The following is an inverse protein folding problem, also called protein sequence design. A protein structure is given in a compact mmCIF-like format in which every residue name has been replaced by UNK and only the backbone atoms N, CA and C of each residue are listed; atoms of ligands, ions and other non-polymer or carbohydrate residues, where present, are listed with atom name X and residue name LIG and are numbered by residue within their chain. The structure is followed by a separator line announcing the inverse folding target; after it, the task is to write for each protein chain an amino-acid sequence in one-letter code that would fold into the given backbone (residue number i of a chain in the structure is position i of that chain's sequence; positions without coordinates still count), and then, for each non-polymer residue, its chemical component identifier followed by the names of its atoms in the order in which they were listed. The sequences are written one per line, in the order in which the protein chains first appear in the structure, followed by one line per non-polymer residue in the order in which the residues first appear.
data_IF_585078431357
#
_entry.id   IF_585078431357
#
_cell.length_a   1.000
_cell.length_b   1.000
_cell.length_c   1.000
_cell.angle_alpha   90.00
_cell.angle_beta   90.00
_cell.angle_gamma   90.00
#
_symmetry.space_group_name_H-M   'P 1'
#
loop_
_entity.id
_entity.type
_entity.pdbx_description
1 polymer ?
#
# COMPACT_ATOMS: atom_id res chain seq x y z
N UNK A 1 -6.46 -3.68 13.57
CA UNK A 1 -5.38 -3.95 13.28
C UNK A 1 -4.93 -5.08 14.05
N UNK A 2 -4.98 -4.98 15.14
CA UNK A 2 -3.98 -6.30 15.85
C UNK A 2 -4.91 -7.50 15.39
N UNK A 3 -5.81 -8.03 15.08
CA UNK A 3 -6.18 -9.24 15.21
C UNK A 3 -6.00 -9.77 13.78
N UNK A 4 -5.86 -8.79 12.65
CA UNK A 4 -5.22 -9.06 11.34
C UNK A 4 -3.32 -9.59 11.35
N UNK A 5 -3.15 -9.15 12.29
CA UNK A 5 -1.56 -9.03 12.13
C UNK A 5 -1.17 -10.56 13.02
N UNK A 6 -2.04 -10.29 14.49
CA UNK A 6 -2.50 -11.72 15.13
C UNK A 6 -2.58 -13.22 13.90
N UNK A 7 -3.17 -13.16 12.99
CA UNK A 7 -3.50 -13.73 12.14
C UNK A 7 -2.52 -14.45 10.84
N UNK A 8 -2.13 -13.07 10.46
CA UNK A 8 -0.77 -13.26 9.89
C UNK A 8 0.18 -13.52 10.27
N UNK A 9 0.38 -13.47 11.41
CA UNK A 9 1.72 -13.80 12.69
C UNK A 9 1.74 -15.89 12.80
N UNK A 10 0.63 -16.11 12.47
CA UNK A 10 0.19 -17.67 12.76
C UNK A 10 0.16 -17.97 11.66
N UNK A 11 -0.37 -17.75 10.56
CA UNK A 11 0.27 -18.03 8.97
C UNK A 11 1.56 -18.33 8.88
N UNK A 12 2.27 -17.51 9.56
CA UNK A 12 3.76 -17.19 9.16
C UNK A 12 4.56 -18.15 9.92
N UNK A 13 4.14 -18.57 11.05
CA UNK A 13 4.95 -19.29 12.17
C UNK A 13 4.34 -20.86 11.79
N UNK A 14 2.96 -21.46 11.18
CA UNK A 14 2.66 -22.28 10.37
C UNK A 14 3.72 -23.04 9.76
N UNK A 15 4.05 -21.59 8.61
CA UNK A 15 5.03 -21.99 7.18
C UNK A 15 6.39 -22.31 7.74
N UNK A 16 6.73 -21.57 8.68
CA UNK A 16 8.04 -21.40 9.13
C UNK A 16 8.67 -22.01 10.27
N UNK A 17 8.02 -23.43 10.70
CA UNK A 17 8.36 -24.00 11.66
C UNK A 17 7.87 -23.91 13.01
N UNK A 18 6.89 -23.41 12.77
CA UNK A 18 6.61 -23.00 14.17
C UNK A 18 7.49 -21.41 14.94
N UNK A 19 8.46 -21.10 13.99
CA UNK A 19 8.88 -19.83 14.84
C UNK A 19 8.40 -18.40 14.41
N UNK A 20 8.34 -17.42 15.65
CA UNK A 20 8.15 -16.10 15.06
C UNK A 20 8.72 -14.99 14.31
N UNK A 21 8.65 -14.33 13.50
CA UNK A 21 9.75 -13.07 13.09
C UNK A 21 10.30 -12.46 13.86
N UNK A 22 11.50 -11.90 13.69
CA UNK A 22 12.29 -11.47 14.85
C UNK A 22 12.65 -9.87 14.05
N UNK A 23 11.92 -9.62 13.18
CA UNK A 23 11.80 -8.17 12.67
C UNK A 23 10.51 -8.04 12.00
N UNK A 24 9.62 -7.19 12.08
CA UNK A 24 8.39 -6.68 11.06
C UNK A 24 8.40 -5.43 10.60
N UNK A 25 8.08 -5.70 9.56
CA UNK A 25 8.36 -4.41 8.18
C UNK A 25 6.99 -3.86 7.54
N UNK A 26 6.34 -2.94 8.26
CA UNK A 26 5.05 -2.58 7.71
C UNK A 26 4.94 -1.23 7.40
N UNK A 27 4.38 -1.59 5.88
CA UNK A 27 4.18 -0.44 4.55
C UNK A 27 3.02 -0.31 4.88
N UNK A 28 2.31 1.03 4.79
CA UNK A 28 1.37 1.65 4.84
C UNK A 28 1.15 2.45 3.75
N UNK A 29 -0.26 1.94 2.92
CA UNK A 29 -0.21 2.98 1.36
C UNK A 29 -1.97 3.93 1.91
N UNK A 30 -1.92 5.67 0.94
CA UNK A 30 -2.98 5.98 1.98
C UNK A 30 -3.08 6.98 2.86
N UNK A 31 -1.70 7.04 3.33
CA UNK A 31 -1.73 8.80 4.52
C UNK A 31 -1.08 9.76 3.54
N UNK A 32 -2.34 10.59 2.95
CA UNK A 32 -1.76 11.97 2.51
C UNK A 32 -1.85 12.77 3.67
N UNK A 33 -0.85 13.48 3.50
CA UNK A 33 -0.81 14.96 3.98
C UNK A 33 -1.20 16.15 3.86
N UNK A 34 -2.25 15.78 2.76
CA UNK A 34 -3.36 16.84 2.65
C UNK A 34 -2.88 17.27 1.05
N UNK A 35 -3.57 16.76 0.28
CA UNK A 35 -4.33 17.47 -0.84
C UNK A 35 -2.94 17.98 -1.40
N UNK A 36 -1.60 17.94 -1.97
CA UNK A 36 -0.49 19.12 -2.37
C UNK A 36 -0.90 18.37 -4.38
N UNK A 37 -1.79 18.85 -4.65
CA UNK A 37 -1.46 18.53 -6.41
C UNK A 37 -2.26 20.12 -6.60
N UNK A 38 -0.80 21.48 -7.15
CA UNK A 38 -1.14 22.82 -7.88
C UNK A 38 -0.28 22.75 -8.57
N UNK A 39 0.01 22.84 -9.87
CA UNK A 39 0.99 23.47 -10.33
C UNK A 39 2.13 22.72 -11.36
N UNK A 40 1.99 22.00 -12.38
CA UNK A 40 3.18 22.20 -13.43
C UNK A 40 2.78 21.95 -14.95
N UNK A 41 1.61 22.86 -15.51
CA UNK A 41 1.37 22.96 -16.97
C UNK A 41 2.70 23.86 -17.63
N UNK A 42 2.84 22.99 -19.24
CA UNK A 42 4.15 24.09 -19.48
C UNK A 42 5.24 23.06 -19.50
N UNK A 43 5.80 22.41 -20.57
CA UNK A 43 6.93 22.01 -21.40
C UNK A 43 6.39 21.37 -22.42
N UNK A 44 6.19 21.76 -23.58
CA UNK A 44 5.93 21.76 -24.76
C UNK A 44 6.78 20.69 -25.08
N UNK A 45 7.07 19.96 -26.14
CA UNK A 45 7.40 18.74 -26.93
C UNK A 45 8.61 18.09 -27.10
N UNK A 46 9.29 18.20 -25.87
CA UNK A 46 10.39 16.82 -25.99
C UNK A 46 9.89 15.72 -25.66
N UNK A 47 10.50 14.34 -26.16
CA UNK A 47 10.20 13.19 -26.04
C UNK A 47 11.19 13.26 -24.66
N UNK A 48 10.39 13.19 -23.30
CA UNK A 48 10.42 13.33 -21.80
C UNK A 48 11.63 11.70 -21.65
N UNK A 49 12.73 11.46 -21.18
CA UNK A 49 13.20 10.69 -20.76
C UNK A 49 12.66 10.50 -19.20
N UNK A 50 11.85 10.04 -19.16
CA UNK A 50 11.44 9.63 -17.46
C UNK A 50 12.59 9.38 -16.84
N UNK A 51 12.95 9.80 -15.42
CA UNK A 51 14.15 9.30 -14.52
C UNK A 51 14.03 7.83 -14.59
N UNK A 52 15.45 7.72 -14.81
CA UNK A 52 15.43 6.05 -15.17
C UNK A 52 15.06 4.81 -13.19
N UNK A 53 14.03 3.97 -13.30
CA UNK A 53 13.67 3.14 -12.61
C UNK A 53 15.08 2.75 -11.14
N UNK A 54 14.78 2.86 -10.19
CA UNK A 54 15.72 3.19 -9.13
C UNK A 54 16.41 4.44 -8.61
N UNK A 55 15.79 5.73 -9.45
CA UNK A 55 16.25 6.85 -8.73
C UNK A 55 15.50 7.03 -7.88
N UNK A 56 16.57 7.42 -6.67
CA UNK A 56 15.75 7.65 -5.10
C UNK A 56 16.17 9.48 -4.99
N UNK A 57 15.59 9.87 -4.38
CA UNK A 57 15.62 11.62 -4.35
C UNK A 57 15.40 11.26 -2.57
N UNK A 58 16.47 11.46 -1.74
CA UNK A 58 16.40 11.82 -0.08
C UNK A 58 17.07 13.52 0.81
N UNK A 59 17.01 13.82 -0.68
CA UNK A 59 18.15 15.10 -0.27
C UNK A 59 17.18 16.36 -0.82
N UNK A 60 17.52 17.63 -0.30
CA UNK A 60 16.88 18.99 -0.62
C UNK A 60 15.41 19.33 -0.81
N UNK A 61 14.57 18.18 -1.31
CA UNK A 61 13.56 18.48 -1.37
C UNK A 61 12.42 17.21 -0.06
N UNK A 62 13.08 16.84 0.74
CA UNK A 62 12.32 15.82 1.98
C UNK A 62 12.25 16.81 3.01
N UNK A 63 11.55 15.93 3.87
CA UNK A 63 11.38 16.56 5.53
C UNK A 63 12.44 16.90 6.05
N UNK A 64 12.74 18.20 6.72
CA UNK A 64 13.90 18.70 7.17
C UNK A 64 14.33 17.94 8.58
N UNK A 65 13.26 17.24 8.91
CA UNK A 65 13.69 16.20 10.42
C UNK A 65 13.01 15.01 10.51
N UNK A 66 12.32 14.76 9.01
CA UNK A 66 11.77 13.29 9.30
C UNK A 66 12.47 12.81 8.50
N UNK A 67 12.58 11.05 8.46
CA UNK A 67 13.19 10.49 7.55
C UNK A 67 11.91 10.10 6.41
N UNK A 68 12.03 10.82 4.93
CA UNK A 68 11.88 10.64 4.00
C UNK A 68 12.58 10.41 2.68
N UNK A 69 11.71 9.86 1.69
CA UNK A 69 12.45 9.90 0.38
C UNK A 69 11.48 9.56 -0.70
N UNK A 70 11.84 9.77 -2.05
CA UNK A 70 10.96 9.38 -2.90
C UNK A 70 11.32 8.78 -3.43
N UNK A 71 11.08 7.57 -4.77
CA UNK A 71 11.59 6.61 -4.88
C UNK A 71 10.73 6.41 -6.44
N UNK A 72 11.19 6.29 -7.15
CA UNK A 72 10.98 6.20 -8.75
C UNK A 72 11.32 4.78 -9.34
N UNK A 73 10.38 3.69 -8.79
CA UNK A 73 10.55 2.45 -8.71
C UNK A 73 10.81 1.68 -10.58
N UNK A 74 9.59 2.56 -11.08
CA UNK A 74 9.91 1.69 -12.66
C UNK A 74 9.51 2.72 -13.58
N UNK A 75 9.66 2.02 -14.40
CA UNK A 75 9.88 3.23 -15.88
C UNK A 75 8.94 3.34 -16.49
N UNK A 76 8.44 4.85 -16.46
CA UNK A 76 7.25 4.54 -17.01
C UNK A 76 6.74 4.43 -18.45
N UNK A 77 5.81 3.86 -18.79
CA UNK A 77 5.74 3.45 -20.42
C UNK A 77 5.07 4.73 -21.28
N UNK A 78 4.17 5.59 -20.23
CA UNK A 78 3.67 7.08 -20.90
C UNK A 78 3.38 7.70 -19.78
N UNK A 79 3.67 8.91 -20.37
CA UNK A 79 3.45 10.39 -19.72
C UNK A 79 4.46 10.85 -18.57
N UNK A 80 4.48 11.29 -17.32
CA UNK A 80 5.62 11.51 -16.13
C UNK A 80 5.18 10.64 -15.67
N UNK A 81 6.27 9.75 -15.05
CA UNK A 81 6.56 9.07 -14.06
C UNK A 81 6.24 9.83 -12.81
N UNK A 82 5.48 9.68 -11.90
CA UNK A 82 5.26 9.42 -10.24
C UNK A 82 5.84 9.02 -9.53
N UNK A 83 7.25 9.54 -9.08
CA UNK A 83 7.68 8.81 -8.13
C UNK A 83 6.94 8.72 -6.51
N UNK A 84 6.85 7.30 -5.68
CA UNK A 84 6.64 7.59 -4.95
C UNK A 84 6.98 8.12 -3.12
N UNK A 85 6.71 8.43 -2.34
CA UNK A 85 6.82 9.21 -1.70
C UNK A 85 6.77 8.27 -0.40
N UNK A 86 8.10 7.98 0.57
CA UNK A 86 7.94 6.80 1.83
C UNK A 86 8.42 7.33 3.09
N UNK A 87 7.60 7.63 3.58
CA UNK A 87 7.86 8.76 4.93
C UNK A 87 7.80 6.90 6.14
N UNK A 88 9.00 7.07 6.87
CA UNK A 88 9.15 6.23 7.90
C UNK A 88 9.06 7.10 9.09
N UNK A 89 8.06 6.37 9.71
CA UNK A 89 7.19 7.01 10.66
C UNK A 89 7.91 6.46 12.37
N UNK A 90 8.44 4.89 11.89
CA UNK A 90 8.82 4.72 13.13
C UNK A 90 9.72 3.20 12.96
N UNK A 91 11.09 3.23 13.55
CA UNK A 91 12.39 2.22 13.53
C UNK A 91 12.52 1.79 14.80
N UNK A 92 12.28 0.37 15.05
CA UNK A 92 13.15 -0.19 16.16
C UNK A 92 14.52 -1.50 15.29
N UNK A 93 14.11 -1.18 14.21
CA UNK A 93 15.30 -2.25 13.77
C UNK A 93 16.43 -1.77 13.64
N UNK A 94 16.71 -0.05 13.29
CA UNK A 94 17.84 0.17 13.49
C UNK A 94 18.34 0.43 11.65
N UNK A 95 17.50 0.61 10.35
CA UNK A 95 17.65 0.66 9.15
C UNK A 95 19.07 1.46 8.94
N UNK A 96 19.69 1.99 8.15
CA UNK A 96 20.30 2.75 7.58
C UNK A 96 19.32 3.09 6.47
N UNK A 97 19.71 4.38 5.70
CA UNK A 97 18.77 5.24 4.67
C UNK A 97 18.78 3.78 3.74
N UNK A 98 20.02 3.89 2.95
CA UNK A 98 20.21 3.14 2.27
C UNK A 98 19.77 1.75 2.00
N UNK A 99 19.86 0.93 3.14
CA UNK A 99 19.02 -0.61 3.34
C UNK A 99 17.38 -0.49 3.63
N UNK A 100 16.85 0.61 3.53
CA UNK A 100 15.31 0.94 3.59
C UNK A 100 14.72 1.20 1.69
N UNK A 101 15.56 1.81 1.49
CA UNK A 101 15.52 2.28 0.11
C UNK A 101 15.67 1.32 -0.79
N UNK A 102 17.03 0.70 -0.37
CA UNK A 102 16.86 -0.82 -1.47
C UNK A 102 15.85 -1.82 -0.75
N UNK A 103 15.39 -2.14 0.16
CA UNK A 103 14.43 -2.81 0.94
C UNK A 103 13.29 -2.57 -0.02
N UNK A 104 12.95 -1.72 -0.30
CA UNK A 104 11.92 -1.01 -0.55
C UNK A 104 12.07 -0.94 -2.03
N UNK A 105 12.76 -0.82 -2.98
CA UNK A 105 12.95 -0.73 -4.64
C UNK A 105 12.89 -2.98 -4.59
N UNK A 106 13.78 -3.47 -4.29
CA UNK A 106 13.51 -4.71 -4.39
C UNK A 106 12.51 -5.67 -4.12
N UNK A 107 11.55 -5.27 -2.70
CA UNK A 107 9.71 -5.35 -2.77
C UNK A 107 9.58 -4.84 -4.23
N UNK A 108 9.40 -4.08 -4.80
CA UNK A 108 9.10 -3.30 -6.12
C UNK A 108 9.15 -4.88 -7.46
N UNK A 109 10.35 -5.50 -7.06
CA UNK A 109 10.45 -6.61 -7.99
C UNK A 109 9.70 -7.86 -7.87
N UNK A 110 9.31 -7.49 -6.88
CA UNK A 110 8.37 -9.07 -6.07
C UNK A 110 6.99 -9.71 -6.58
N UNK A 111 6.90 -8.58 -7.63
CA UNK A 111 5.15 -9.08 -7.95
C UNK A 111 5.05 -10.09 -8.77
N UNK A 112 4.67 -11.26 -8.12
CA UNK A 112 3.74 -12.20 -9.10
C UNK A 112 2.80 -12.19 -10.61
N UNK A 113 2.58 -10.89 -10.88
CA UNK A 113 1.48 -10.38 -11.91
C UNK A 113 2.62 -10.18 -13.08
N UNK A 114 3.61 -9.62 -13.05
CA UNK A 114 4.44 -9.22 -13.82
C UNK A 114 5.93 -9.06 -13.88
N UNK A 115 6.39 -9.52 -15.03
CA UNK A 115 8.12 -9.63 -14.87
C UNK A 115 8.39 -8.05 -14.82
N UNK A 116 7.77 -6.79 -14.51
CA UNK A 116 8.45 -6.07 -14.74
C UNK A 116 8.43 -5.28 -12.38
N UNK A 117 9.20 -4.14 -12.82
CA UNK A 117 8.85 -3.40 -11.44
C UNK A 117 7.84 -2.56 -11.44
N UNK A 118 6.90 -2.50 -10.62
CA UNK A 118 6.28 -1.90 -9.83
C UNK A 118 6.40 -0.32 -9.36
N UNK A 119 5.16 0.33 -9.45
CA UNK A 119 5.28 1.69 -8.91
C UNK A 119 5.38 1.61 -7.43
N UNK A 120 4.80 0.45 -6.11
CA UNK A 120 4.83 0.53 -5.12
C UNK A 120 5.26 -0.78 -5.02
N UNK A 121 5.41 -1.17 -3.40
CA UNK A 121 5.87 -2.41 -3.14
C UNK A 121 5.00 -3.28 -3.23
N UNK A 122 5.28 -5.09 -3.53
CA UNK A 122 4.22 -5.76 -4.11
C UNK A 122 3.23 -6.07 -2.96
N UNK A 123 3.77 -6.17 -1.67
CA UNK A 123 2.87 -6.01 -0.79
C UNK A 123 1.50 -5.29 -0.09
N UNK A 124 1.92 -4.52 -1.01
CA UNK A 124 0.56 -3.04 -0.89
C UNK A 124 0.23 -3.72 -2.01
N UNK A 125 0.34 -3.83 -3.21
CA UNK A 125 -0.19 -3.96 -4.55
C UNK A 125 -1.44 -4.79 -4.12
N UNK A 126 -0.98 -6.21 -3.54
CA UNK A 126 -1.48 -6.94 -3.32
C UNK A 126 -2.91 -6.53 -1.58
N UNK A 127 -2.15 -5.60 -1.22
CA UNK A 127 -3.52 -5.51 -0.06
C UNK A 127 -4.59 -4.24 -0.60
N UNK A 128 -4.02 -3.50 -2.06
CA UNK A 128 -4.92 -2.85 -2.98
C UNK A 128 -5.67 -4.54 -3.47
N UNK A 129 -5.36 -4.90 -4.04
CA UNK A 129 -5.94 -5.74 -4.78
C UNK A 129 -7.11 -6.87 -3.97
N UNK A 130 -6.66 -7.20 -2.56
CA UNK A 130 -7.43 -7.93 -1.81
C UNK A 130 -8.40 -6.99 -0.91
N UNK A 131 -8.34 -5.61 -1.48
CA UNK A 131 -9.40 -4.60 -1.12
C UNK A 131 -10.44 -4.62 -2.22
N UNK A 132 -10.02 -4.59 -3.21
CA UNK A 132 -10.76 -4.38 -4.37
C UNK A 132 -11.12 -5.58 -4.82
N UNK A 133 -10.71 -6.81 -4.39
CA UNK A 133 -11.81 -8.26 -4.30
C UNK A 133 -12.78 -7.69 -3.61
N UNK A 134 -12.57 -7.57 -2.44
CA UNK A 134 -13.81 -7.30 -1.20
C UNK A 134 -14.40 -6.52 -1.59
N UNK A 135 -14.41 -5.38 -1.99
CA UNK A 135 -15.72 -4.52 -2.92
C UNK A 135 -16.25 -4.96 -3.79
N UNK A 136 -15.46 -5.44 -4.90
CA UNK A 136 -16.52 -6.19 -6.26
C UNK A 136 -17.43 -7.49 -5.40
N UNK A 137 -16.83 -8.21 -4.35
CA UNK A 137 -17.84 -8.85 -3.49
C UNK A 137 -19.08 -8.25 -3.34
N UNK A 138 -19.04 -6.97 -2.29
CA UNK A 138 -19.97 -6.64 -2.00
C UNK A 138 -21.09 -6.12 -3.37
N UNK A 139 -20.79 -5.70 -4.15
CA UNK A 139 -21.52 -5.29 -5.16
C UNK A 139 -22.02 -6.59 -6.08
N UNK A 140 -21.74 -7.40 -6.22
CA UNK A 140 -22.27 -8.71 -6.56
C UNK A 140 -23.73 -9.27 -6.16
N UNK A 141 -23.61 -9.10 -4.13
CA UNK A 141 -24.80 -9.27 -3.30
C UNK A 141 -26.27 -8.67 -3.51
N UNK A 142 -25.90 -7.37 -4.24
CA UNK A 142 -26.35 -5.69 -4.41
C UNK A 142 -27.14 -5.73 -5.53
N UNK A 143 -28.71 -6.39 -5.96
CA UNK A 143 -29.06 -6.31 -6.88
C UNK A 143 -30.18 -5.62 -6.62
N UNK A 144 -30.23 -4.79 -5.04
CA UNK A 144 -31.13 -4.13 -4.64
C UNK A 144 -31.09 -2.82 -3.69
N UNK A 145 -29.34 -2.38 -3.53
CA UNK A 145 -29.57 -1.57 -2.71
C UNK A 145 -28.64 -0.65 -3.18
N UNK A 146 -28.90 0.79 -4.01
CA UNK A 146 -27.98 2.10 -4.40
C UNK A 146 -27.62 2.53 -3.27
N UNK A 147 -26.09 2.61 -3.31
CA UNK A 147 -25.23 3.25 -1.89
C UNK A 147 -25.68 4.55 -2.31
N UNK A 148 -26.35 5.46 -1.47
CA UNK A 148 -26.43 6.63 -1.20
C UNK A 148 -25.05 6.83 -0.54
N UNK A 149 -23.80 7.47 -0.76
CA UNK A 149 -22.85 8.24 0.24
C UNK A 149 -23.58 9.57 0.65
N UNK A 150 -23.82 9.50 2.04
CA UNK A 150 -24.18 10.50 2.35
C UNK A 150 -22.86 11.37 3.19
N UNK A 151 -22.83 12.31 2.56
CA UNK A 151 -21.57 13.49 3.33
C UNK A 151 -22.40 14.05 4.27
N UNK A 152 -22.29 13.84 5.36
CA UNK A 152 -23.20 14.75 6.30
C UNK A 152 -22.36 14.00 7.83
N UNK A 153 -22.03 15.15 8.47
CA UNK A 153 -21.27 14.70 9.75
C UNK A 153 -22.21 14.68 10.75
N UNK A 154 -21.82 13.31 12.02
CA UNK A 154 -22.38 13.38 13.46
C UNK A 154 -23.86 12.61 13.57
N UNK A 155 -23.34 11.01 13.55
CA UNK A 155 -24.15 10.05 14.69
C UNK A 155 -23.05 9.35 14.68
N UNK A 156 -22.69 9.35 16.21
CA UNK A 156 -21.72 7.94 16.75
C UNK A 156 -23.28 7.20 16.89
N UNK A 157 -23.19 5.92 16.24
CA UNK A 157 -23.98 4.72 16.15
C UNK A 157 -23.25 3.70 16.92
N UNK A 158 -23.68 3.20 17.53
CA UNK A 158 -22.71 1.87 18.17
C UNK A 158 -22.37 0.73 17.13
N UNK A 159 -21.65 0.79 16.70
CA UNK A 159 -21.34 -0.58 15.44
C UNK A 159 -21.16 -1.81 16.80
N UNK A 160 -22.41 -2.40 16.56
CA UNK A 160 -22.22 -3.97 17.54
C UNK A 160 -20.93 -4.89 16.08
N UNK A 161 -20.60 -5.58 17.14
CA UNK A 161 -20.08 -6.77 16.28
C UNK A 161 -20.05 -7.83 15.56
N UNK A 162 -21.91 -7.83 15.26
CA UNK A 162 -22.86 -8.72 14.63
C UNK A 162 -22.84 -7.75 13.32
N UNK A 163 -23.09 -6.34 13.60
CA UNK A 163 -22.81 -5.23 12.55
C UNK A 163 -21.98 -5.48 11.61
N UNK A 164 -20.79 -5.92 12.45
CA UNK A 164 -19.15 -5.78 11.36
C UNK A 164 -19.02 -7.29 11.10
N UNK A 165 -19.66 -7.98 11.20
CA UNK A 165 -19.65 -9.49 11.02
C UNK A 165 -20.54 -9.41 9.67
N UNK A 166 -21.39 -9.10 9.79
CA UNK A 166 -22.43 -8.68 8.56
C UNK A 166 -22.09 -7.93 7.32
N UNK A 167 -21.66 -6.83 8.04
CA UNK A 167 -20.67 -5.98 6.74
C UNK A 167 -19.63 -6.31 5.83
N UNK A 168 -18.87 -7.09 6.81
CA UNK A 168 -16.97 -7.85 6.51
C UNK A 168 -17.26 -9.00 5.80
N UNK A 169 -16.43 -8.37 4.80
CA UNK A 169 -16.45 -10.25 3.83
C UNK A 169 -15.54 -10.96 4.50
N UNK A 170 -16.23 -12.36 4.81
CA UNK A 170 -15.70 -13.21 5.81
C UNK A 170 -15.65 -14.55 4.26
N UNK A 171 -14.59 -15.03 4.10
CA UNK A 171 -14.05 -15.64 2.74
C UNK A 171 -13.81 -17.21 3.36
N UNK A 172 -13.83 -18.10 2.45
CA UNK A 172 -14.17 -19.31 3.04
C UNK A 172 -12.97 -19.58 3.46
N UNK A 173 -12.93 -20.44 4.33
CA UNK A 173 -12.13 -21.60 4.97
C UNK A 173 -11.05 -22.14 4.45
N UNK A 174 -11.43 -22.47 2.75
CA UNK A 174 -10.55 -23.40 1.87
C UNK A 174 -9.37 -22.05 1.07
N UNK A 175 -10.03 -20.85 0.85
CA UNK A 175 -9.26 -19.47 0.43
C UNK A 175 -8.45 -18.58 1.02
N UNK A 176 -8.67 -18.33 2.84
CA UNK A 176 -8.41 -17.68 3.52
C UNK A 176 -6.78 -17.93 3.21
N UNK A 177 -5.97 -18.92 3.02
CA UNK A 177 -4.58 -18.66 3.21
C UNK A 177 -4.32 -18.90 1.45
N UNK A 178 -4.84 -18.39 0.86
CA UNK A 178 -5.10 -18.17 -0.74
C UNK A 178 -4.52 -16.68 -1.19
N UNK A 179 -3.76 -16.65 -2.79
CA UNK A 179 -3.57 -15.04 -2.96
C UNK A 179 -4.43 -14.97 -4.15
#
# INVERSE_FOLDING_TARGET
MDKMVIELLQVFARSCGNTLPNRIVFYRDGIDDGQFQKVLDNEDGKQTSNLEAGTVIDVDITHPSQFDFYLCSQAAIMGTSRPALYHVLHDENGFNSNDIQELTYWLCHTDARCSKSVSIPALVHYAHLAVYASVAYKFNDNDDETLEIDDDESTSETITLEDIKTKVMILNNNIQDTM
#
